data_IF_853409333744
#
_entry.id   IF_853409333744
#
_cell.length_a   1.000
_cell.length_b   1.000
_cell.length_c   1.000
_cell.angle_alpha   90.00
_cell.angle_beta   90.00
_cell.angle_gamma   90.00
#
_symmetry.space_group_name_H-M   'P 1'
#
loop_
_entity.id
_entity.type
_entity.pdbx_description
1 polymer ?
#
# COMPACT_ATOMS: atom_id res chain seq x y z
N UNK A 1 -2.08 14.42 0.53
CA UNK A 1 -3.72 13.56 1.24
C UNK A 1 -2.75 13.27 2.64
N UNK A 2 -3.93 13.28 3.85
CA UNK A 2 -3.15 12.47 5.25
C UNK A 2 -3.79 11.24 5.23
N UNK A 3 -3.48 9.98 4.88
CA UNK A 3 -3.68 9.12 5.48
C UNK A 3 -3.15 8.69 7.01
N UNK A 4 -4.11 8.28 8.31
CA UNK A 4 -3.73 7.68 9.40
C UNK A 4 -3.97 6.18 9.32
N UNK A 5 -2.97 5.48 9.07
CA UNK A 5 -3.01 4.18 9.31
C UNK A 5 -2.78 3.87 11.04
N UNK A 6 -4.53 2.85 11.51
CA UNK A 6 -4.52 2.06 12.53
C UNK A 6 -4.00 0.74 12.38
N UNK A 7 -2.84 0.50 13.13
CA UNK A 7 -2.73 -1.31 13.19
C UNK A 7 -3.71 -1.42 14.22
N UNK A 8 -4.61 -2.45 13.30
CA UNK A 8 -5.57 -2.83 14.02
C UNK A 8 -4.80 -4.47 14.33
N UNK A 9 -3.45 -4.94 15.58
CA UNK A 9 -3.42 -6.05 15.94
C UNK A 9 -4.49 -6.34 16.69
N UNK A 10 -5.49 -7.09 16.61
CA UNK A 10 -6.53 -7.45 17.64
C UNK A 10 -5.92 -8.71 17.82
N UNK A 11 -6.15 -8.82 18.97
CA UNK A 11 -5.81 -10.04 19.67
C UNK A 11 -6.77 -10.62 19.87
N UNK A 12 -7.39 -11.09 19.11
CA UNK A 12 -8.24 -12.47 18.56
C UNK A 12 -7.77 -14.18 19.42
N UNK A 13 -8.56 -14.80 19.65
CA UNK A 13 -7.69 -16.29 20.53
C UNK A 13 -7.42 -17.06 19.26
N UNK A 14 -7.20 -16.18 17.75
CA UNK A 14 -6.83 -17.15 16.40
C UNK A 14 -5.80 -16.33 15.80
N UNK A 15 -5.92 -15.04 16.40
CA UNK A 15 -5.03 -13.68 15.36
C UNK A 15 -3.49 -13.96 15.48
N UNK A 16 -2.84 -13.96 14.91
CA UNK A 16 -1.51 -13.86 14.98
C UNK A 16 -1.38 -12.23 15.39
N UNK A 17 -0.04 -12.06 16.23
CA UNK A 17 0.80 -10.83 16.18
C UNK A 17 2.20 -10.41 15.09
N UNK A 18 2.04 -9.62 14.26
CA UNK A 18 2.86 -9.42 13.83
C UNK A 18 4.00 -9.15 14.36
N UNK A 19 4.60 -9.78 13.72
CA UNK A 19 6.38 -9.25 14.44
C UNK A 19 7.46 -8.71 14.43
N UNK A 20 8.29 -8.29 15.98
CA UNK A 20 8.92 -6.41 15.92
C UNK A 20 9.69 -6.36 14.66
N UNK A 21 9.72 -7.56 13.47
CA UNK A 21 10.75 -6.89 12.19
C UNK A 21 9.70 -6.23 11.32
N UNK A 22 8.17 -6.97 11.35
CA UNK A 22 7.22 -6.92 10.65
C UNK A 22 6.63 -5.65 10.70
N UNK A 23 6.63 -5.10 11.95
CA UNK A 23 6.34 -3.48 12.31
C UNK A 23 7.28 -2.36 11.72
N UNK A 24 8.67 -3.27 12.25
CA UNK A 24 9.77 -2.56 11.94
C UNK A 24 10.26 -2.09 10.35
N UNK A 25 9.51 -2.89 9.44
CA UNK A 25 9.28 -2.89 8.05
C UNK A 25 8.48 -2.00 7.53
N UNK A 26 7.03 -2.35 8.51
CA UNK A 26 6.20 -0.88 8.27
C UNK A 26 6.55 0.79 7.95
N UNK A 27 7.49 1.04 9.66
CA UNK A 27 8.36 2.33 9.73
C UNK A 27 8.87 2.47 8.59
N UNK A 28 9.94 1.46 7.75
CA UNK A 28 10.82 1.60 7.55
C UNK A 28 9.98 2.01 5.76
N UNK A 29 9.05 1.32 5.42
CA UNK A 29 7.79 1.67 4.13
C UNK A 29 7.60 2.90 4.02
N UNK A 30 6.98 3.35 5.30
CA UNK A 30 6.26 4.70 6.04
C UNK A 30 7.20 5.92 5.61
N UNK A 31 8.23 5.88 5.89
CA UNK A 31 9.53 6.82 5.71
C UNK A 31 10.21 6.72 4.29
N UNK A 32 10.42 5.58 3.66
CA UNK A 32 10.30 5.70 2.26
C UNK A 32 9.62 6.31 1.87
N UNK A 33 8.53 6.28 1.90
CA UNK A 33 7.45 6.67 0.60
C UNK A 33 6.99 8.42 1.35
N UNK A 34 7.48 8.32 2.16
CA UNK A 34 7.51 10.14 2.57
C UNK A 34 8.52 10.70 2.31
N UNK A 35 9.80 10.06 2.35
CA UNK A 35 10.93 10.79 1.87
C UNK A 35 10.49 11.24 -0.25
N UNK A 36 10.11 9.89 -0.53
CA UNK A 36 9.97 9.94 -1.90
C UNK A 36 8.50 11.38 -2.57
N UNK A 37 7.77 10.94 -1.32
CA UNK A 37 6.38 11.85 -1.52
C UNK A 37 7.07 13.72 -1.15
N UNK A 38 6.83 14.33 -2.09
CA UNK A 38 6.45 16.04 -1.95
C UNK A 38 5.81 16.15 -1.86
N UNK A 39 5.42 17.12 -0.43
CA UNK A 39 4.29 18.08 -0.35
C UNK A 39 3.25 17.34 -0.17
N UNK A 40 3.27 17.50 1.68
CA UNK A 40 1.72 16.70 2.47
C UNK A 40 1.51 15.56 2.92
N UNK A 41 2.47 14.53 1.86
CA UNK A 41 1.88 13.22 2.25
C UNK A 41 1.90 12.73 3.46
N UNK A 42 1.53 12.47 4.84
CA UNK A 42 1.50 11.74 5.87
C UNK A 42 1.25 10.26 6.31
N UNK A 43 1.63 9.22 6.42
CA UNK A 43 1.64 7.68 6.96
C UNK A 43 1.22 8.31 8.50
N UNK A 44 0.65 7.96 9.35
CA UNK A 44 0.77 8.34 10.61
C UNK A 44 -0.04 6.96 11.19
N UNK A 45 0.43 6.12 12.36
CA UNK A 45 0.50 4.89 12.62
C UNK A 45 -0.20 5.69 14.21
N UNK A 46 -1.72 5.43 14.27
CA UNK A 46 -2.42 5.41 15.50
C UNK A 46 -3.02 4.51 16.33
N UNK A 47 -2.51 4.89 17.55
CA UNK A 47 -2.99 4.13 18.84
C UNK A 47 -4.59 3.56 18.97
N UNK A 48 -5.59 4.37 18.50
CA UNK A 48 -6.67 4.51 18.87
C UNK A 48 -7.48 4.26 17.30
N UNK A 49 -8.36 3.37 17.26
CA UNK A 49 -8.92 2.85 15.85
C UNK A 49 -10.24 3.67 15.12
N UNK A 50 -10.10 4.43 15.92
CA UNK A 50 -11.82 5.21 15.94
C UNK A 50 -10.87 6.89 14.73
N UNK A 51 -9.50 6.82 15.58
CA UNK A 51 -9.25 8.15 14.44
C UNK A 51 -8.10 7.22 13.26
N UNK A 52 -8.22 6.35 12.44
CA UNK A 52 -7.79 6.12 11.53
C UNK A 52 -8.84 5.67 10.84
N UNK A 53 -8.44 6.35 9.02
CA UNK A 53 -9.17 5.62 7.83
C UNK A 53 -8.47 4.92 7.44
N UNK A 54 -7.48 3.95 7.51
CA UNK A 54 -6.27 2.76 7.21
C UNK A 54 -6.35 1.83 7.76
N UNK A 55 -6.85 0.10 7.72
CA UNK A 55 -6.21 -0.54 8.61
C UNK A 55 -5.92 -1.68 8.04
N UNK A 56 -4.34 -2.14 8.68
CA UNK A 56 -3.82 -2.89 8.41
C UNK A 56 -3.98 -4.13 8.79
N UNK A 57 -4.58 -5.25 8.53
CA UNK A 57 -4.78 -6.61 9.18
C UNK A 57 -3.88 -7.46 9.27
N UNK A 58 -2.82 -8.18 9.98
CA UNK A 58 -2.15 -9.04 10.26
C UNK A 58 -2.62 -10.68 10.69
N UNK A 59 -2.91 -11.57 9.90
CA UNK A 59 -3.75 -12.63 10.74
C UNK A 59 -4.25 -13.95 9.26
N UNK A 60 -5.47 -14.38 9.48
CA UNK A 60 -6.23 -15.56 8.89
C UNK A 60 -6.60 -14.34 7.94
N UNK A 61 -6.80 -14.86 6.90
CA UNK A 61 -7.95 -14.35 6.00
C UNK A 61 -9.19 -14.55 6.38
N UNK A 62 -9.57 -16.09 6.64
CA UNK A 62 -10.60 -16.15 7.42
C UNK A 62 -11.25 -15.27 8.05
N UNK A 63 -10.58 -14.81 9.32
CA UNK A 63 -10.60 -13.60 10.28
C UNK A 63 -10.36 -12.26 9.56
N UNK A 64 -9.69 -12.24 8.61
CA UNK A 64 -10.58 -11.24 8.09
C UNK A 64 -11.50 -10.41 7.35
N UNK A 65 -12.08 -11.77 6.67
CA UNK A 65 -13.34 -11.68 6.12
C UNK A 65 -14.16 -11.71 7.11
N UNK A 66 -14.20 -12.06 8.44
CA UNK A 66 -15.52 -11.68 8.95
C UNK A 66 -15.62 -9.95 9.43
N UNK A 67 -14.27 -9.28 9.41
CA UNK A 67 -13.89 -7.94 9.72
C UNK A 67 -15.11 -7.53 8.70
N UNK A 68 -14.54 -7.48 7.59
CA UNK A 68 -14.64 -7.46 5.59
C UNK A 68 -15.39 -8.33 5.10
N UNK A 69 -16.99 -8.80 5.06
CA UNK A 69 -17.45 -9.71 4.42
C UNK A 69 -17.13 -9.74 2.84
N UNK A 70 -16.96 -8.57 2.33
CA UNK A 70 -16.94 -8.38 1.01
C UNK A 70 -15.30 -8.66 0.49
N UNK A 71 -14.51 -9.24 1.44
CA UNK A 71 -13.36 -9.75 0.67
C UNK A 71 -13.16 -11.55 0.12
N UNK A 72 -15.00 -12.13 1.25
CA UNK A 72 -14.12 -13.70 1.11
C UNK A 72 -14.34 -14.67 -0.29
N UNK A 73 -14.06 -13.66 -0.97
CA UNK A 73 -14.46 -14.59 -2.29
C UNK A 73 -13.04 -14.50 -2.99
N UNK A 74 -11.98 -13.29 -2.13
CA UNK A 74 -10.94 -13.17 -2.49
C UNK A 74 -9.57 -14.12 -1.52
N UNK A 75 -10.10 -14.48 -0.25
CA UNK A 75 -9.17 -14.34 0.74
C UNK A 75 -8.15 -16.04 0.14
N UNK A 76 -9.19 -17.44 -0.43
CA UNK A 76 -8.51 -18.18 -0.58
C UNK A 76 -6.95 -18.40 -1.72
N UNK A 77 -7.39 -16.90 -2.54
CA UNK A 77 -6.04 -16.80 -3.64
C UNK A 77 -5.19 -15.66 -3.31
N UNK A 78 -5.23 -15.17 -2.24
CA UNK A 78 -4.51 -14.22 -1.75
C UNK A 78 -3.82 -14.22 -0.48
N UNK A 79 -2.44 -13.82 -0.36
CA UNK A 79 -2.18 -13.76 0.87
C UNK A 79 -1.79 -12.42 1.46
N UNK A 80 -2.00 -11.95 0.27
CA UNK A 80 -2.23 -10.19 1.00
C UNK A 80 -3.27 -9.66 -0.15
N UNK A 81 -3.51 -8.47 0.35
CA UNK A 81 -5.30 -7.76 -0.43
C UNK A 81 -5.10 -7.10 -0.12
N UNK A 82 -5.72 -5.40 -0.60
CA UNK A 82 -5.93 -4.06 -0.19
C UNK A 82 -7.98 -3.81 -0.91
N UNK A 83 -8.04 -2.58 -0.06
CA UNK A 83 -9.29 -2.47 -0.76
C UNK A 83 -9.53 -0.73 -0.51
N UNK A 84 -9.60 -0.47 -0.89
CA UNK A 84 -10.02 1.24 -0.96
C UNK A 84 -10.84 2.06 -1.62
N UNK A 85 -11.45 3.34 -1.02
CA UNK A 85 -12.36 4.06 -1.40
C UNK A 85 -11.71 5.67 -1.50
N UNK A 86 -12.59 6.23 -2.48
CA UNK A 86 -12.26 7.36 -3.28
C UNK A 86 -13.38 8.35 -2.57
N UNK A 87 -13.46 9.84 -2.82
CA UNK A 87 -14.41 10.50 -2.74
C UNK A 87 -14.68 10.99 -3.91
N UNK A 88 -15.98 11.97 -4.22
CA UNK A 88 -16.67 12.16 -5.28
C UNK A 88 -15.19 13.38 -6.02
N UNK A 89 -14.16 13.78 -4.89
CA UNK A 89 -12.88 14.54 -5.75
C UNK A 89 -11.67 13.59 -6.03
N UNK A 90 -12.01 12.08 -6.25
CA UNK A 90 -10.78 11.38 -6.08
C UNK A 90 -9.98 11.34 -5.32
N UNK A 91 -10.18 11.46 -4.48
CA UNK A 91 -9.20 11.41 -3.04
C UNK A 91 -9.51 10.41 -2.83
N UNK A 92 -8.60 9.35 -2.22
CA UNK A 92 -8.09 8.23 -1.01
C UNK A 92 -9.01 8.93 0.04
N UNK A 93 -9.79 7.93 0.69
CA UNK A 93 -10.66 8.59 1.73
C UNK A 93 -10.75 7.51 2.90
N UNK A 94 -10.34 6.28 2.58
CA UNK A 94 -10.03 5.01 3.63
C UNK A 94 -9.81 3.82 2.73
N UNK A 95 -9.16 3.06 3.04
CA UNK A 95 -9.43 1.30 2.69
C UNK A 95 -8.88 0.49 3.98
N UNK A 96 -8.44 -0.77 3.31
CA UNK A 96 -7.86 -1.57 4.40
C UNK A 96 -7.37 -2.41 3.51
N UNK A 97 -6.31 -3.40 4.26
CA UNK A 97 -5.84 -4.08 3.78
C UNK A 97 -5.26 -5.21 4.76
N UNK A 98 -4.71 -6.90 4.36
CA UNK A 98 -4.35 -7.66 5.26
C UNK A 98 -3.12 -8.21 4.46
N UNK A 99 -2.63 -9.06 5.25
CA UNK A 99 -1.17 -10.00 5.16
C UNK A 99 -1.60 -11.31 6.14
N UNK A 100 -1.17 -12.42 4.88
CA UNK A 100 -1.64 -13.32 6.16
C UNK A 100 -0.37 -13.98 6.30
N UNK A 101 -0.31 -13.81 7.74
CA UNK A 101 0.98 -14.32 8.48
C UNK A 101 1.16 -15.67 8.95
N UNK A 102 0.18 -16.61 8.69
CA UNK A 102 0.33 -17.89 8.51
C UNK A 102 0.17 -18.80 7.33
N UNK A 103 0.00 -17.91 6.67
CA UNK A 103 0.40 -18.82 4.98
C UNK A 103 1.80 -18.24 4.27
N UNK A 104 1.93 -17.05 4.41
CA UNK A 104 3.62 -16.38 3.97
C UNK A 104 4.88 -16.77 4.98
N UNK A 105 5.81 -17.07 4.41
CA UNK A 105 7.02 -16.89 5.18
C UNK A 105 6.82 -15.45 5.93
N UNK A 106 8.45 -15.31 6.46
CA UNK A 106 8.51 -13.73 6.95
C UNK A 106 9.20 -13.51 5.50
N UNK A 107 10.01 -13.76 4.55
CA UNK A 107 10.15 -12.88 3.59
C UNK A 107 8.79 -12.29 2.75
N UNK A 108 7.72 -13.64 2.60
CA UNK A 108 6.61 -13.28 1.62
C UNK A 108 5.72 -12.31 2.78
N UNK A 109 5.84 -12.14 3.79
CA UNK A 109 4.95 -11.04 4.69
C UNK A 109 5.32 -9.77 4.57
N UNK A 110 7.07 -9.68 4.59
CA UNK A 110 7.53 -8.23 4.17
C UNK A 110 7.26 -7.98 2.81
N UNK A 111 7.48 -8.76 1.55
CA UNK A 111 7.33 -8.44 0.03
C UNK A 111 5.71 -7.74 0.27
N UNK A 112 4.60 -8.59 0.66
CA UNK A 112 3.49 -8.29 0.68
C UNK A 112 3.37 -7.50 1.93
N UNK A 113 3.40 -6.58 2.46
CA UNK A 113 3.25 -5.67 3.32
C UNK A 113 3.55 -4.39 2.55
N UNK A 114 5.23 -4.13 1.83
CA UNK A 114 5.11 -3.05 0.70
C UNK A 114 4.61 -3.36 -0.33
N UNK A 115 4.25 -4.10 -1.09
CA UNK A 115 3.57 -4.13 -2.05
C UNK A 115 2.05 -3.47 -2.04
N UNK A 116 1.02 -4.21 -0.93
CA UNK A 116 -0.01 -3.82 -0.47
C UNK A 116 -0.38 -2.53 -0.28
N UNK A 117 0.19 -2.00 0.78
CA UNK A 117 0.24 -0.90 1.21
C UNK A 117 0.76 0.28 -0.26
N UNK A 118 1.85 0.23 -0.76
CA UNK A 118 2.42 0.87 -1.99
C UNK A 118 1.25 1.20 -2.76
N UNK A 119 0.42 -0.14 -3.22
CA UNK A 119 -0.34 -0.03 -4.26
C UNK A 119 -1.63 0.80 -3.90
N UNK A 120 -2.26 0.36 -2.53
CA UNK A 120 -3.27 1.26 -1.96
C UNK A 120 -3.10 2.12 -2.20
N UNK A 121 -1.94 3.29 -1.80
CA UNK A 121 -1.80 4.25 -2.20
C UNK A 121 -2.29 5.64 -3.69
N UNK A 122 -2.52 4.29 -4.32
CA UNK A 122 -2.72 4.72 -5.47
C UNK A 122 -1.92 4.21 -6.94
N UNK A 123 -1.11 3.18 -6.62
CA UNK A 123 -0.74 2.35 -7.92
C UNK A 123 -0.95 0.97 -7.68
N UNK A 124 -2.04 1.01 -8.16
CA UNK A 124 -2.76 -0.17 -8.16
C UNK A 124 -3.13 -1.31 -8.97
N UNK A 125 -1.80 -1.14 -9.51
CA UNK A 125 -1.63 -2.30 -10.99
C UNK A 125 -0.27 -2.83 -11.06
N UNK A 126 -0.38 -3.96 -11.58
CA UNK A 126 0.75 -4.43 -11.58
C UNK A 126 1.27 -4.80 -13.17
N UNK A 127 2.71 -4.86 -12.93
CA UNK A 127 3.18 -5.00 -14.65
C UNK A 127 3.88 -5.99 -14.52
N UNK A 128 4.06 -7.28 -15.74
CA UNK A 128 5.21 -7.62 -16.70
C UNK A 128 6.76 -7.43 -16.86
N UNK A 129 6.47 -6.42 -17.09
CA UNK A 129 7.81 -5.28 -17.77
C UNK A 129 8.68 -5.13 -16.92
N UNK A 130 9.02 -5.21 -15.35
CA UNK A 130 10.05 -5.33 -14.84
C UNK A 130 10.27 -5.71 -13.78
N UNK A 131 10.73 -6.98 -13.77
CA UNK A 131 11.05 -8.12 -12.93
C UNK A 131 11.85 -7.71 -11.18
N UNK A 132 12.55 -7.12 -10.99
CA UNK A 132 12.62 -5.87 -10.04
C UNK A 132 12.10 -5.06 -9.07
N UNK A 133 10.81 -5.24 -9.79
CA UNK A 133 9.85 -3.78 -9.65
C UNK A 133 9.31 -4.57 -8.21
N UNK A 134 8.73 -3.68 -7.56
CA UNK A 134 7.86 -4.44 -6.31
C UNK A 134 6.19 -4.57 -6.71
N UNK A 135 6.14 -4.17 -7.97
CA UNK A 135 4.82 -3.74 -8.72
C UNK A 135 4.74 -4.96 -10.02
N UNK A 136 6.00 -6.28 -9.67
CA UNK A 136 5.95 -7.06 -10.82
C UNK A 136 4.79 -8.02 -10.38
N UNK A 137 3.54 -8.23 -11.62
CA UNK A 137 2.53 -9.50 -11.79
C UNK A 137 3.13 -10.65 -11.58
N UNK A 138 4.25 -11.00 -11.48
CA UNK A 138 4.93 -12.45 -11.10
C UNK A 138 5.21 -12.67 -9.65
N UNK A 139 4.83 -13.21 -9.21
CA UNK A 139 5.08 -13.55 -7.76
C UNK A 139 6.69 -13.21 -7.38
N UNK A 140 7.15 -12.53 -6.37
CA UNK A 140 8.34 -12.26 -6.15
C UNK A 140 8.87 -12.31 -4.44
N UNK A 141 10.00 -11.80 -4.34
CA UNK A 141 10.26 -11.58 -3.09
C UNK A 141 11.33 -10.26 -3.03
N UNK A 142 10.80 -9.53 -3.52
CA UNK A 142 11.44 -8.03 -3.80
C UNK A 142 11.35 -7.44 -2.34
N UNK A 143 12.09 -6.52 -1.63
CA UNK A 143 12.11 -6.08 -0.24
C UNK A 143 12.17 -4.61 -0.26
N UNK A 144 12.63 -4.30 -1.50
CA UNK A 144 12.84 -2.76 -1.67
C UNK A 144 12.48 -2.32 -2.86
N UNK A 145 12.18 -0.72 -2.82
CA UNK A 145 11.52 -0.24 -3.93
C UNK A 145 12.88 -0.08 -5.25
N UNK A 146 12.74 -0.43 -6.62
CA UNK A 146 13.87 -0.32 -7.49
C UNK A 146 13.72 1.38 -7.73
N UNK A 147 15.22 1.45 -8.61
CA UNK A 147 14.97 3.18 -9.38
C UNK A 147 13.83 3.15 -10.18
N UNK A 148 13.20 2.72 -10.50
CA UNK A 148 11.78 2.51 -11.12
C UNK A 148 10.70 3.03 -10.20
N UNK A 149 10.60 2.01 -9.32
CA UNK A 149 9.77 2.41 -8.31
C UNK A 149 9.32 3.52 -7.50
N UNK A 150 10.82 3.79 -7.36
CA UNK A 150 10.99 4.90 -6.15
C UNK A 150 10.14 6.27 -7.66
N UNK A 151 10.64 6.35 -8.61
CA UNK A 151 10.38 7.02 -9.82
C UNK A 151 9.01 7.88 -9.71
N UNK A 152 8.57 6.02 -9.75
CA UNK A 152 6.61 6.37 -10.05
C UNK A 152 6.34 6.75 -8.71
N UNK A 153 6.50 6.28 -7.39
CA UNK A 153 6.00 7.07 -6.11
C UNK A 153 6.48 8.35 -6.54
N UNK A 154 7.51 8.86 -6.84
CA UNK A 154 8.04 10.13 -6.32
C UNK A 154 7.07 11.22 -7.66
N UNK A 155 6.83 10.47 -8.82
CA UNK A 155 5.94 10.90 -10.03
C UNK A 155 4.56 11.21 -9.04
N UNK A 156 3.91 10.06 -8.46
CA UNK A 156 2.38 10.53 -8.06
C UNK A 156 2.31 11.59 -7.51
N UNK A 157 2.74 11.77 -6.37
CA UNK A 157 2.80 12.92 -5.01
C UNK A 157 3.42 14.14 -6.31
N UNK A 158 3.77 14.06 -7.20
CA UNK A 158 4.67 15.26 -7.77
C UNK A 158 3.58 16.71 -7.38
N UNK A 159 4.08 17.63 -7.19
CA UNK A 159 2.73 18.93 -7.23
C UNK A 159 2.07 19.44 -8.15
N UNK A 160 2.51 18.86 -9.58
CA UNK A 160 2.03 18.95 -11.02
C UNK A 160 0.62 17.76 -10.85
N UNK A 161 0.90 17.19 -10.14
CA UNK A 161 0.00 16.09 -10.30
C UNK A 161 -1.13 16.19 -9.68
N UNK A 162 -2.60 15.89 -10.20
CA UNK A 162 -3.75 16.10 -9.82
C UNK A 162 -4.72 14.70 -9.75
N UNK A 163 -5.50 14.98 -8.40
CA UNK A 163 -6.65 14.06 -8.40
C UNK A 163 -7.54 13.49 -9.95
N UNK A 164 -7.97 12.32 -9.89
CA UNK A 164 -8.97 13.01 -10.99
C UNK A 164 -8.38 12.79 -12.62
N UNK A 165 -6.80 13.27 -13.02
CA UNK A 165 -6.20 13.10 -14.04
C UNK A 165 -6.42 11.57 -15.01
N UNK A 166 -7.29 11.73 -16.40
CA UNK A 166 -7.29 10.61 -17.01
C UNK A 166 -5.73 10.09 -17.68
N UNK A 167 -5.70 9.44 -18.40
CA UNK A 167 -4.52 8.90 -18.65
C UNK A 167 -3.54 9.83 -19.98
N UNK A 168 -4.49 10.68 -20.88
CA UNK A 168 -4.28 11.72 -21.65
C UNK A 168 -3.24 12.36 -20.71
N UNK A 169 -4.15 13.61 -19.93
CA UNK A 169 -3.41 13.74 -18.82
C UNK A 169 -2.50 13.96 -17.90
N UNK A 170 -2.79 12.46 -17.54
CA UNK A 170 -1.23 11.94 -17.07
C UNK A 170 -0.06 11.96 -17.97
N UNK A 171 -0.55 11.76 -19.05
CA UNK A 171 1.22 11.59 -20.09
C UNK A 171 1.94 13.58 -20.02
N UNK A 172 0.63 14.07 -20.30
CA UNK A 172 0.78 15.82 -20.52
C UNK A 172 1.92 16.12 -19.28
N UNK A 173 0.99 15.84 -18.40
CA UNK A 173 1.64 16.40 -16.80
C UNK A 173 3.14 15.50 -17.02
N UNK A 174 3.26 14.04 -16.91
CA UNK A 174 4.68 13.68 -16.88
C UNK A 174 6.03 14.14 -17.76
N UNK A 175 5.31 14.83 -19.30
CA UNK A 175 5.74 15.15 -19.90
C UNK A 175 6.51 16.60 -19.48
N UNK A 176 5.97 17.15 -18.94
CA UNK A 176 5.76 18.23 -18.72
C UNK A 176 6.64 18.28 -17.47
N UNK A 177 6.77 17.33 -16.35
CA UNK A 177 7.99 17.29 -15.46
C UNK A 177 9.14 16.61 -15.75
N UNK A 178 8.97 15.58 -16.69
CA UNK A 178 10.44 15.43 -17.42
C UNK A 178 11.11 16.48 -18.24
N UNK A 179 10.42 17.42 -18.76
CA UNK A 179 10.93 18.27 -19.18
C UNK A 179 11.83 19.20 -18.29
N UNK A 180 10.92 19.56 -17.33
CA UNK A 180 11.45 20.91 -16.21
C UNK A 180 12.90 20.53 -15.18
N UNK A 181 13.17 18.89 -15.17
CA UNK A 181 13.95 18.37 -14.36
C UNK A 181 15.47 17.78 -15.11
N UNK A 182 15.20 18.07 -16.80
CA UNK A 182 16.78 18.48 -17.13
C UNK A 182 17.20 19.62 -17.33
#
# INVERSE_FOLDING_TARGET
>A
MDLSLALQVKLQENGGEPTSDLLKELDDIISEISELSTDNFNIEIVGDSSLSNYYIFFGKGDDYSKIFPSVSSYINSNWGLFFIWWDSLNCLNRGHMYIDIFRADFIEQKHLLREELTQSLGLARDSDRYVNSIFQSSWTQTLRYSDLDEDIIRLLYHPMMSNGLDVIAVDGVLREILISEK
#
